data_IF_901554656595
#
_entry.id   IF_901554656595
#
_cell.length_a   1.000
_cell.length_b   1.000
_cell.length_c   1.000
_cell.angle_alpha   90.00
_cell.angle_beta   90.00
_cell.angle_gamma   90.00
#
_symmetry.space_group_name_H-M   'P 1'
#
loop_
_entity.id
_entity.type
_entity.pdbx_description
1 polymer ?
#
# COMPACT_ATOMS: atom_id res chain seq x y z
N UNK A 1 3.01 -5.28 78.32
CA UNK A 1 3.77 -6.20 77.37
C UNK A 1 2.29 -5.80 75.79
N UNK A 2 1.40 -6.13 75.66
CA UNK A 2 0.79 -5.68 74.33
C UNK A 2 0.86 -4.42 73.56
N UNK A 3 0.50 -3.19 74.43
CA UNK A 3 0.33 -2.15 74.48
C UNK A 3 1.63 -1.67 73.41
N UNK A 4 3.07 -1.90 74.08
CA UNK A 4 4.44 -1.62 73.76
C UNK A 4 4.62 -2.35 72.46
N UNK A 5 4.08 -3.39 71.94
CA UNK A 5 4.50 -3.91 71.01
C UNK A 5 3.72 -3.54 69.73
N UNK A 6 2.62 -3.44 70.33
CA UNK A 6 1.79 -2.54 69.21
C UNK A 6 1.79 -1.19 68.85
N UNK A 7 2.28 -0.60 69.71
CA UNK A 7 3.13 0.94 68.77
C UNK A 7 4.28 0.76 68.25
N UNK A 8 4.98 -0.16 68.45
CA UNK A 8 6.27 -0.33 68.02
C UNK A 8 6.27 -0.69 66.71
N UNK A 9 4.96 -1.97 66.41
CA UNK A 9 4.68 -2.17 64.74
C UNK A 9 4.27 -1.23 63.86
N UNK A 10 3.39 -0.72 64.62
CA UNK A 10 2.44 0.63 64.03
C UNK A 10 3.76 1.78 63.63
N UNK A 11 4.47 2.09 64.65
CA UNK A 11 5.56 2.97 63.71
C UNK A 11 6.58 2.30 63.25
N UNK A 12 7.03 1.13 63.25
CA UNK A 12 8.23 0.40 61.92
C UNK A 12 7.03 0.67 60.67
N UNK A 13 5.74 0.36 60.41
CA UNK A 13 4.78 0.35 59.51
C UNK A 13 4.18 1.99 58.85
N UNK A 14 4.85 2.46 59.29
CA UNK A 14 4.53 3.67 58.98
C UNK A 14 5.76 4.28 58.91
N UNK A 15 6.69 4.19 59.03
CA UNK A 15 8.14 4.21 59.00
C UNK A 15 9.08 3.72 57.34
N UNK A 16 8.61 2.29 57.44
CA UNK A 16 8.68 1.20 55.83
C UNK A 16 7.67 2.26 54.96
N UNK A 17 6.46 2.43 55.03
CA UNK A 17 5.34 2.87 54.23
C UNK A 17 5.81 4.75 53.64
N UNK A 18 6.39 5.78 55.25
CA UNK A 18 7.10 6.61 54.64
C UNK A 18 8.38 6.41 53.76
N UNK A 19 9.10 5.23 53.62
CA UNK A 19 10.63 5.09 53.23
C UNK A 19 10.11 4.91 51.93
N UNK A 20 9.18 3.99 51.41
CA UNK A 20 8.15 3.60 50.09
C UNK A 20 7.79 4.84 49.48
N UNK A 21 7.12 5.97 50.32
CA UNK A 21 6.46 6.61 49.37
C UNK A 21 7.63 8.38 49.16
N UNK A 22 8.96 7.83 49.96
CA UNK A 22 9.89 9.00 49.26
C UNK A 22 10.54 8.14 48.00
N UNK A 23 10.96 6.90 48.23
CA UNK A 23 11.33 6.15 47.35
C UNK A 23 10.79 6.29 46.18
N UNK A 24 9.23 6.26 45.97
CA UNK A 24 8.17 6.50 45.09
C UNK A 24 8.74 7.91 44.47
N UNK A 25 9.14 8.88 45.07
CA UNK A 25 9.29 10.69 44.76
C UNK A 25 10.52 10.58 44.09
N UNK A 26 12.01 10.26 44.85
CA UNK A 26 12.84 9.82 44.10
C UNK A 26 13.33 8.71 42.98
N UNK A 27 12.36 7.44 43.13
CA UNK A 27 12.88 6.82 41.98
C UNK A 27 11.45 6.77 40.86
N UNK A 28 10.87 8.00 41.21
CA UNK A 28 10.04 8.42 40.08
C UNK A 28 11.29 8.90 39.18
N UNK A 29 11.88 7.94 37.96
CA UNK A 29 12.62 9.21 36.73
C UNK A 29 11.33 9.91 36.41
N UNK A 30 11.77 11.69 36.03
CA UNK A 30 10.42 11.71 35.35
C UNK A 30 9.76 11.16 34.57
N UNK A 31 8.53 10.98 34.40
CA UNK A 31 7.77 10.27 33.49
C UNK A 31 8.07 11.09 32.38
N UNK A 32 9.08 10.48 31.16
CA UNK A 32 8.99 11.01 29.92
C UNK A 32 8.20 11.57 29.17
N UNK A 33 7.71 12.84 29.50
CA UNK A 33 6.71 13.66 28.38
C UNK A 33 7.17 12.40 26.89
N UNK A 34 5.75 11.66 26.98
CA UNK A 34 5.94 10.44 26.01
C UNK A 34 6.69 11.09 24.52
N UNK A 35 7.96 10.83 24.80
CA UNK A 35 8.77 10.84 23.06
C UNK A 35 8.31 9.89 22.18
N UNK A 36 8.07 9.68 21.19
CA UNK A 36 7.58 8.88 19.80
C UNK A 36 9.31 7.95 20.15
N UNK A 37 10.23 8.09 20.29
CA UNK A 37 11.01 7.01 19.73
C UNK A 37 12.63 8.05 19.72
N UNK A 38 13.83 6.87 20.20
CA UNK A 38 15.16 7.93 20.37
C UNK A 38 16.31 7.45 19.10
N UNK A 39 17.00 8.54 18.98
CA UNK A 39 17.77 7.75 17.46
C UNK A 39 18.62 8.81 18.35
N UNK A 40 20.26 7.47 17.88
CA UNK A 40 21.69 8.37 18.10
C UNK A 40 22.25 8.20 17.05
N UNK A 41 22.62 8.81 16.37
CA UNK A 41 23.79 9.45 15.18
C UNK A 41 24.60 9.18 15.56
N UNK A 42 26.04 8.67 14.75
CA UNK A 42 27.14 8.55 15.50
C UNK A 42 28.37 9.74 14.20
N UNK A 43 28.84 10.33 14.74
CA UNK A 43 29.67 11.63 14.38
C UNK A 43 31.39 11.60 15.11
N UNK A 44 31.09 10.51 16.09
CA UNK A 44 32.79 10.02 16.38
C UNK A 44 33.45 9.48 15.85
N UNK A 45 33.02 9.00 14.59
CA UNK A 45 33.92 7.70 13.84
C UNK A 45 34.55 8.50 12.37
N UNK A 46 34.33 10.09 12.78
CA UNK A 46 35.33 10.80 11.58
C UNK A 46 34.22 11.09 10.51
N UNK A 47 32.70 11.08 11.07
CA UNK A 47 31.74 11.66 10.21
C UNK A 47 31.54 12.93 10.16
N UNK A 48 30.86 13.54 8.97
CA UNK A 48 30.75 15.20 9.11
C UNK A 48 29.20 15.53 9.63
N UNK A 49 28.96 16.63 10.20
CA UNK A 49 27.32 17.11 10.72
C UNK A 49 26.92 17.56 10.07
N UNK A 50 26.69 17.56 8.54
CA UNK A 50 26.05 18.21 7.38
C UNK A 50 24.94 17.35 7.25
N UNK A 51 23.66 17.77 6.98
CA UNK A 51 22.41 17.47 6.92
C UNK A 51 21.45 17.09 8.22
N UNK A 52 22.67 17.20 9.80
CA UNK A 52 22.42 17.16 11.17
C UNK A 52 20.71 17.92 11.01
N UNK A 53 20.85 18.87 10.84
CA UNK A 53 19.78 20.32 11.02
C UNK A 53 19.05 19.47 10.35
N UNK A 54 19.30 19.03 9.24
CA UNK A 54 17.97 18.91 8.45
C UNK A 54 16.73 17.55 8.81
N UNK A 55 17.93 16.65 9.52
CA UNK A 55 17.44 15.12 10.14
C UNK A 55 16.78 15.84 11.75
N UNK A 56 17.36 16.91 12.18
CA UNK A 56 16.52 17.22 13.59
C UNK A 56 15.67 17.60 13.66
N UNK A 57 15.02 18.67 12.59
CA UNK A 57 14.10 19.18 12.05
C UNK A 57 13.18 18.15 11.24
N UNK A 58 13.14 17.49 10.56
CA UNK A 58 12.82 16.13 10.52
C UNK A 58 11.93 15.45 11.00
N UNK A 59 12.53 15.23 12.23
CA UNK A 59 12.65 14.30 13.41
C UNK A 59 11.81 14.93 14.45
N UNK A 60 10.67 16.09 14.35
CA UNK A 60 10.28 16.40 15.45
C UNK A 60 9.71 16.38 16.68
N UNK A 61 9.25 15.06 16.30
CA UNK A 61 8.40 13.62 17.39
C UNK A 61 9.26 12.60 17.53
N UNK A 62 10.49 12.63 17.64
CA UNK A 62 11.71 12.08 17.95
C UNK A 62 12.50 12.80 18.79
N UNK A 63 13.35 11.79 19.58
CA UNK A 63 14.70 12.70 20.71
C UNK A 63 15.92 12.18 19.62
N UNK A 64 16.62 12.90 19.48
CA UNK A 64 17.90 12.77 18.42
C UNK A 64 18.80 12.94 19.14
N UNK A 65 20.09 11.80 19.40
CA UNK A 65 21.43 12.35 20.43
C UNK A 65 22.41 11.90 19.83
N UNK A 66 23.28 12.51 19.55
CA UNK A 66 24.89 12.58 18.73
C UNK A 66 26.22 11.99 19.54
N UNK A 67 26.50 10.96 19.27
CA UNK A 67 27.81 10.48 19.56
C UNK A 67 28.73 11.53 19.01
N UNK A 68 29.58 12.17 19.98
CA UNK A 68 30.70 13.25 19.76
C UNK A 68 32.15 12.13 20.49
N UNK A 69 33.43 12.39 19.38
CA UNK A 69 34.54 11.49 20.61
C UNK A 69 35.00 12.27 21.32
N UNK A 70 34.34 13.74 21.55
CA UNK A 70 35.55 14.53 22.52
C UNK A 70 34.47 15.77 22.71
N UNK A 71 34.00 16.30 23.90
CA UNK A 71 33.61 17.82 24.20
C UNK A 71 33.63 18.85 23.08
N UNK A 72 34.93 19.05 22.69
CA UNK A 72 35.39 19.89 21.86
C UNK A 72 34.56 19.74 20.29
N UNK A 73 34.10 18.49 20.07
CA UNK A 73 33.37 17.84 18.84
C UNK A 73 32.33 19.31 18.85
N UNK A 74 31.48 19.47 19.71
CA UNK A 74 30.58 20.22 19.73
C UNK A 74 30.63 21.49 19.18
N UNK A 75 31.62 22.14 19.50
CA UNK A 75 32.18 23.43 18.21
C UNK A 75 31.88 23.08 17.03
N UNK A 76 32.03 21.94 16.43
CA UNK A 76 32.18 21.46 14.98
C UNK A 76 30.87 21.89 14.23
N UNK A 77 29.51 21.58 15.63
CA UNK A 77 28.78 21.74 14.80
C UNK A 77 27.71 23.23 14.97
N UNK A 78 27.19 23.22 14.00
CA UNK A 78 26.20 24.69 13.44
C UNK A 78 25.00 24.78 14.45
N UNK A 79 25.05 25.63 14.84
CA UNK A 79 24.18 26.84 15.74
C UNK A 79 22.32 26.18 15.53
N UNK A 80 22.16 25.76 14.78
CA UNK A 80 20.52 25.17 14.08
C UNK A 80 20.71 23.81 15.10
N UNK A 81 21.49 22.86 14.52
CA UNK A 81 22.03 21.95 14.98
C UNK A 81 21.63 21.57 16.53
N UNK A 82 22.69 22.55 16.66
CA UNK A 82 22.66 22.37 18.48
C UNK A 82 21.66 22.73 19.24
N UNK A 83 20.95 23.67 18.30
CA UNK A 83 19.56 24.31 18.93
C UNK A 83 18.22 22.91 19.25
N UNK A 84 18.63 22.04 17.71
CA UNK A 84 17.72 21.38 17.96
C UNK A 84 18.08 19.83 17.80
N UNK A 85 18.76 19.23 18.24
CA UNK A 85 19.43 18.00 18.98
C UNK A 85 18.94 17.72 20.88
N UNK A 86 18.29 16.74 20.90
CA UNK A 86 18.07 16.25 22.15
C UNK A 86 19.03 16.00 23.30
N UNK A 87 20.08 15.68 22.59
CA UNK A 87 21.37 15.85 24.01
C UNK A 87 22.93 14.99 23.19
N UNK A 88 23.66 15.34 23.52
CA UNK A 88 25.01 14.85 23.38
C UNK A 88 25.69 13.48 23.73
N UNK A 89 26.52 12.73 23.28
CA UNK A 89 27.27 11.91 23.68
C UNK A 89 28.55 11.75 23.35
N UNK A 90 29.35 11.63 24.37
CA UNK A 90 31.14 11.66 24.39
C UNK A 90 31.69 10.42 24.39
N UNK A 91 32.45 10.17 23.85
CA UNK A 91 33.64 8.85 23.54
C UNK A 91 33.13 8.10 22.57
N UNK A 92 32.66 6.80 23.05
CA UNK A 92 32.78 5.56 21.57
C UNK A 92 31.25 4.50 22.37
N UNK A 93 31.03 3.53 21.48
CA UNK A 93 29.79 3.01 21.72
C UNK A 93 29.79 2.36 23.34
N UNK A 94 31.33 1.85 23.47
CA UNK A 94 31.45 0.69 24.84
C UNK A 94 31.68 1.79 26.03
N UNK A 95 31.84 3.08 25.84
CA UNK A 95 32.39 4.40 26.73
C UNK A 95 31.81 5.61 26.65
N UNK A 96 30.23 5.76 26.30
CA UNK A 96 29.52 6.69 26.30
C UNK A 96 28.93 7.24 27.57
N UNK A 97 29.43 8.34 27.58
CA UNK A 97 29.21 9.52 28.91
C UNK A 97 28.16 10.63 28.21
N UNK A 98 27.22 11.17 29.15
CA UNK A 98 26.90 12.31 28.77
C UNK A 98 27.62 13.66 29.08
N UNK A 99 28.09 15.22 28.25
CA UNK A 99 28.38 15.86 29.34
C UNK A 99 28.80 16.13 30.47
N UNK A 100 28.07 16.00 31.67
CA UNK A 100 28.36 16.08 33.05
C UNK A 100 29.02 14.97 33.82
N UNK A 101 29.86 13.97 32.90
CA UNK A 101 30.37 12.88 33.09
C UNK A 101 29.64 11.42 33.27
N UNK A 102 27.98 11.25 33.24
CA UNK A 102 27.44 10.17 33.96
C UNK A 102 27.27 9.22 32.85
N UNK A 103 27.71 8.13 32.99
CA UNK A 103 28.01 6.99 32.02
C UNK A 103 26.33 6.71 31.29
N UNK A 104 26.35 6.49 30.17
CA UNK A 104 25.15 6.01 29.47
C UNK A 104 25.83 4.56 28.40
N UNK A 105 24.50 4.51 28.09
CA UNK A 105 24.99 3.08 27.49
C UNK A 105 23.24 3.21 26.29
N UNK A 106 23.59 2.58 24.74
CA UNK A 106 22.78 2.70 23.84
C UNK A 106 20.97 2.12 25.15
N UNK A 107 21.05 0.80 25.26
CA UNK A 107 20.22 0.74 26.26
C UNK A 107 19.42 1.22 27.33
N UNK A 108 20.64 1.86 28.50
CA UNK A 108 20.02 2.76 29.38
C UNK A 108 19.85 4.14 28.82
N UNK A 109 19.72 4.31 27.36
CA UNK A 109 19.11 5.52 27.08
C UNK A 109 17.83 5.59 25.93
N UNK A 110 17.44 4.15 26.06
CA UNK A 110 16.39 3.37 25.28
C UNK A 110 16.13 3.77 23.42
N UNK A 111 17.44 3.86 23.10
CA UNK A 111 18.27 3.83 21.53
C UNK A 111 17.02 2.61 21.25
N UNK A 112 16.33 3.29 19.68
CA UNK A 112 15.41 2.59 19.03
C UNK A 112 15.69 2.71 17.86
N UNK A 113 16.87 3.56 17.41
CA UNK A 113 17.25 3.34 16.21
C UNK A 113 19.06 4.01 16.16
N UNK A 114 20.01 3.10 15.70
CA UNK A 114 21.22 3.97 15.55
C UNK A 114 21.62 4.07 14.54
N UNK A 115 22.45 5.22 13.66
CA UNK A 115 21.89 5.72 12.61
C UNK A 115 24.01 5.70 12.68
N UNK A 116 24.86 5.12 11.87
CA UNK A 116 26.18 4.98 11.35
C UNK A 116 25.99 5.84 10.22
N UNK A 117 26.39 7.43 9.95
CA UNK A 117 26.55 7.38 8.60
C UNK A 117 27.94 6.80 7.73
N UNK A 118 29.06 7.80 7.52
CA UNK A 118 29.98 7.30 6.53
C UNK A 118 31.20 7.64 7.61
N UNK A 119 31.49 6.20 8.32
CA UNK A 119 32.17 6.02 9.42
C UNK A 119 34.02 6.06 8.53
N UNK A 120 35.12 7.23 8.99
CA UNK A 120 36.46 7.03 8.30
C UNK A 120 37.05 6.74 9.36
N UNK A 121 36.96 5.79 10.47
CA UNK A 121 37.88 5.53 11.50
C UNK A 121 37.03 4.12 11.64
N UNK A 122 38.06 2.94 12.11
CA UNK A 122 38.03 2.00 12.65
C UNK A 122 37.45 1.83 13.95
N UNK A 123 36.23 0.83 13.94
CA UNK A 123 35.62 0.80 15.47
C UNK A 123 36.44 -0.31 15.98
N UNK A 124 36.41 -0.67 17.55
CA UNK A 124 37.13 -1.52 18.35
C UNK A 124 36.07 -2.94 18.38
N UNK A 125 37.20 -3.54 19.19
CA UNK A 125 35.80 -4.93 19.29
C UNK A 125 35.03 -4.74 20.53
N UNK A 126 34.80 -4.11 21.00
CA UNK A 126 34.19 -3.71 22.60
C UNK A 126 33.19 -2.90 21.75
N UNK A 127 33.42 -1.80 20.89
CA UNK A 127 32.36 -0.81 20.62
C UNK A 127 31.55 -2.31 19.72
N UNK A 128 31.88 -3.07 19.02
CA UNK A 128 30.99 -3.49 18.14
C UNK A 128 30.41 -4.35 18.75
N UNK A 129 30.41 -5.15 20.27
CA UNK A 129 30.40 -6.15 21.10
C UNK A 129 29.14 -5.06 21.40
N UNK A 130 28.87 -3.84 21.96
CA UNK A 130 28.40 -3.12 22.74
C UNK A 130 26.80 -2.77 21.34
N UNK A 131 27.25 -2.53 20.26
CA UNK A 131 26.26 -2.55 19.28
C UNK A 131 25.38 -3.84 18.90
N UNK A 132 26.23 -5.26 19.09
CA UNK A 132 25.86 -6.02 19.22
C UNK A 132 24.87 -6.81 20.34
N UNK A 133 25.06 -5.78 21.48
CA UNK A 133 24.15 -6.36 22.51
C UNK A 133 22.89 -5.40 22.74
N UNK A 134 23.40 -3.81 21.99
CA UNK A 134 22.02 -3.36 21.95
C UNK A 134 21.23 -3.85 20.74
N UNK A 135 21.25 -4.60 19.83
CA UNK A 135 20.25 -5.27 18.40
C UNK A 135 19.81 -6.68 19.14
N UNK A 136 20.54 -7.50 20.30
CA UNK A 136 20.03 -8.44 20.94
C UNK A 136 18.89 -8.14 21.65
N UNK A 137 18.26 -6.90 21.94
CA UNK A 137 17.08 -6.10 22.53
C UNK A 137 16.09 -5.90 21.26
N UNK A 138 15.05 -6.56 21.85
CA UNK A 138 13.53 -6.45 20.77
C UNK A 138 13.02 -5.86 20.06
N UNK A 139 13.66 -4.96 18.84
CA UNK A 139 12.46 -4.17 17.92
C UNK A 139 13.76 -3.04 18.09
N UNK A 140 15.03 -2.75 17.83
CA UNK A 140 16.03 -2.33 17.93
C UNK A 140 16.46 -2.15 16.16
N UNK A 141 17.02 -1.18 15.95
CA UNK A 141 17.65 -1.30 14.20
C UNK A 141 18.46 -0.34 14.22
N UNK A 142 19.63 -0.66 13.40
CA UNK A 142 20.75 0.21 12.99
C UNK A 142 20.55 0.52 11.55
N UNK A 143 21.37 2.05 11.25
CA UNK A 143 21.47 2.15 9.90
C UNK A 143 22.58 2.35 9.45
N UNK A 144 23.73 1.81 8.74
CA UNK A 144 24.95 1.67 8.51
C UNK A 144 24.70 2.08 6.60
N UNK A 145 25.94 3.49 6.83
CA UNK A 145 25.90 3.66 5.50
C UNK A 145 27.35 3.76 4.98
N UNK A 146 27.49 4.22 4.03
CA UNK A 146 29.29 4.42 3.61
C UNK A 146 29.06 5.01 2.57
N UNK A 147 29.63 4.67 1.30
CA UNK A 147 30.00 5.47 0.17
C UNK A 147 30.25 4.46 -1.19
N UNK A 148 30.60 5.20 -2.60
CA UNK A 148 31.30 4.05 -3.37
C UNK A 148 33.23 3.93 -3.63
N UNK A 149 33.55 3.10 -4.59
CA UNK A 149 34.97 3.36 -4.31
C UNK A 149 35.66 4.48 -4.62
N UNK A 150 34.72 5.80 -4.78
CA UNK A 150 36.05 6.88 -5.00
C UNK A 150 36.95 7.46 -4.02
N UNK A 151 38.09 7.55 -4.31
CA UNK A 151 38.64 7.91 -2.67
C UNK A 151 38.03 9.26 -1.89
N UNK A 152 38.11 9.35 -0.32
CA UNK A 152 38.41 8.05 0.02
C UNK A 152 37.25 6.86 0.34
N UNK A 153 36.42 6.83 0.14
CA UNK A 153 34.94 6.31 0.51
C UNK A 153 35.16 4.51 0.73
N UNK A 154 36.52 4.31 -0.07
CA UNK A 154 36.57 2.11 -0.29
C UNK A 154 37.36 2.22 1.89
N UNK A 155 37.84 2.95 2.24
CA UNK A 155 37.92 3.13 3.62
C UNK A 155 36.25 2.86 4.56
N UNK A 156 35.64 3.63 3.90
CA UNK A 156 33.93 3.72 4.96
C UNK A 156 33.49 2.37 4.47
N UNK A 157 33.76 1.84 2.90
CA UNK A 157 32.61 0.63 2.74
C UNK A 157 33.42 -0.61 3.68
N UNK A 158 35.28 -0.66 3.83
CA UNK A 158 35.70 -1.16 4.58
C UNK A 158 35.25 -1.76 5.81
N UNK A 159 35.01 -0.44 6.57
CA UNK A 159 34.71 -0.41 7.84
C UNK A 159 33.17 -1.01 8.09
N UNK A 160 31.99 -0.54 7.51
CA UNK A 160 30.92 -1.01 7.24
C UNK A 160 30.34 -2.28 6.97
N UNK A 161 31.79 -2.85 5.95
CA UNK A 161 31.31 -4.64 6.05
C UNK A 161 32.38 -5.26 6.98
N UNK A 162 32.80 -4.66 7.67
CA UNK A 162 33.43 -5.74 9.05
C UNK A 162 32.34 -5.15 9.97
N UNK A 163 31.51 -4.05 10.03
CA UNK A 163 30.53 -4.18 11.21
C UNK A 163 29.56 -4.86 10.72
N UNK A 164 28.72 -5.22 9.33
CA UNK A 164 27.97 -6.13 8.95
C UNK A 164 28.01 -7.73 9.15
N UNK A 165 29.34 -7.84 8.98
CA UNK A 165 30.07 -9.48 9.13
C UNK A 165 30.36 -9.52 10.23
N UNK A 166 30.29 -8.64 11.65
CA UNK A 166 30.21 -9.01 12.82
C UNK A 166 28.81 -8.98 12.90
N UNK A 167 27.81 -8.32 12.66
CA UNK A 167 26.40 -8.47 12.65
C UNK A 167 25.60 -9.21 11.99
N UNK A 168 26.33 -10.32 11.81
CA UNK A 168 25.23 -11.50 11.03
C UNK A 168 24.49 -11.34 9.48
N UNK A 169 25.01 -9.71 9.05
CA UNK A 169 24.09 -9.19 8.15
C UNK A 169 24.41 -9.67 7.18
N UNK A 170 23.80 -10.43 5.60
CA UNK A 170 24.29 -10.95 4.47
C UNK A 170 24.31 -9.46 3.24
N UNK A 171 23.92 -8.62 4.00
CA UNK A 171 24.39 -7.28 3.35
C UNK A 171 25.68 -6.86 3.09
N UNK A 172 26.20 -6.39 2.09
CA UNK A 172 27.29 -5.84 2.27
C UNK A 172 27.32 -4.47 1.54
N UNK A 173 28.41 -3.39 1.27
CA UNK A 173 28.68 -2.68 0.21
C UNK A 173 29.79 -3.20 -0.71
N UNK A 174 29.60 -3.04 -2.04
CA UNK A 174 30.17 -3.56 -2.64
C UNK A 174 31.75 -2.29 -3.26
N UNK A 175 32.93 -2.85 -3.84
CA UNK A 175 33.94 -1.71 -4.11
C UNK A 175 34.05 -1.25 -4.84
N UNK A 176 32.59 -1.01 -5.70
CA UNK A 176 32.25 -0.48 -6.89
C UNK A 176 32.12 1.52 -6.43
N UNK A 177 31.61 2.06 -8.16
CA UNK A 177 30.74 3.28 -7.86
C UNK A 177 29.68 2.68 -8.95
N UNK A 178 28.64 3.73 -8.99
CA UNK A 178 27.49 3.60 -10.25
C UNK A 178 27.61 5.02 -10.81
N UNK A 179 27.32 5.21 -12.16
CA UNK A 179 26.81 6.62 -12.90
C UNK A 179 25.30 6.12 -13.46
N UNK A 180 24.68 6.86 -13.26
CA UNK A 180 23.79 7.13 -13.83
C UNK A 180 23.25 8.31 -15.07
N UNK A 181 23.25 8.06 -16.19
CA UNK A 181 23.17 9.00 -17.04
C UNK A 181 22.31 9.57 -17.91
N UNK A 182 21.44 8.99 -17.05
CA UNK A 182 19.67 9.56 -17.07
C UNK A 182 19.05 10.18 -15.83
N UNK A 183 19.26 9.31 -14.69
CA UNK A 183 18.57 9.68 -13.24
C UNK A 183 19.53 9.96 -12.48
N UNK A 184 20.28 11.64 -13.02
CA UNK A 184 21.15 12.68 -12.43
C UNK A 184 20.73 13.67 -11.73
N UNK A 185 21.89 14.57 -11.06
CA UNK A 185 21.70 15.72 -10.69
C UNK A 185 22.83 16.71 -11.47
N UNK A 186 22.87 16.62 -12.94
CA UNK A 186 23.72 17.05 -13.48
C UNK A 186 24.52 16.43 -14.18
N UNK A 187 25.11 15.78 -13.90
CA UNK A 187 26.65 14.53 -13.97
C UNK A 187 25.84 13.21 -13.43
N UNK A 188 26.75 12.21 -14.45
CA UNK A 188 25.67 10.57 -14.06
C UNK A 188 26.30 9.96 -12.55
N UNK A 189 27.67 10.78 -11.93
CA UNK A 189 28.26 10.28 -10.41
C UNK A 189 27.09 10.84 -9.25
N UNK A 190 26.10 11.41 -9.65
CA UNK A 190 24.93 12.18 -9.10
C UNK A 190 23.41 11.90 -9.39
N UNK A 191 23.76 10.51 -8.44
CA UNK A 191 22.73 9.24 -8.79
C UNK A 191 21.30 9.58 -8.22
N UNK A 192 19.96 9.73 -9.36
CA UNK A 192 18.99 10.31 -8.65
C UNK A 192 18.30 8.64 -8.29
N UNK A 193 18.40 8.17 -6.97
CA UNK A 193 18.24 6.82 -6.92
C UNK A 193 16.08 6.82 -6.92
N UNK A 194 15.63 5.70 -7.39
CA UNK A 194 14.27 5.39 -7.60
C UNK A 194 13.72 5.19 -5.70
N UNK A 195 12.84 5.48 -5.01
CA UNK A 195 12.22 4.43 -3.51
C UNK A 195 11.41 3.63 -4.59
N UNK A 196 11.63 2.71 -4.68
CA UNK A 196 11.37 1.71 -5.13
C UNK A 196 10.91 0.37 -4.07
N UNK A 197 10.38 -0.14 -2.63
CA UNK A 197 10.74 -0.97 -1.68
C UNK A 197 9.55 -1.75 -2.13
N UNK A 198 9.53 -3.26 -1.85
CA UNK A 198 8.49 -4.54 -2.23
C UNK A 198 7.56 -4.38 -1.43
N UNK A 199 6.29 -4.82 -2.18
CA UNK A 199 4.64 -4.56 -1.70
C UNK A 199 4.53 -4.37 -0.33
N UNK A 200 5.44 -5.48 0.39
CA UNK A 200 5.33 -5.19 1.73
C UNK A 200 5.94 -4.21 2.79
N UNK A 201 6.96 -3.34 1.52
CA UNK A 201 7.20 -2.35 2.63
C UNK A 201 6.79 -0.95 1.48
N UNK A 202 5.18 -0.97 0.39
CA UNK A 202 5.25 0.16 0.01
C UNK A 202 4.87 1.49 0.51
N UNK A 203 4.68 1.08 1.92
CA UNK A 203 4.39 2.40 2.91
C UNK A 203 5.56 3.32 2.72
N UNK A 204 6.76 2.97 2.35
CA UNK A 204 8.15 3.60 2.86
C UNK A 204 8.37 5.03 1.80
N UNK A 205 7.55 4.23 0.61
CA UNK A 205 7.52 5.25 -0.59
C UNK A 205 6.82 6.29 -0.18
N UNK A 206 5.89 6.86 0.66
CA UNK A 206 5.02 7.67 1.34
C UNK A 206 5.68 8.50 0.66
N UNK A 207 5.21 10.21 0.00
CA UNK A 207 5.85 11.15 -0.56
C UNK A 207 7.43 11.23 -0.73
N UNK A 208 7.84 10.16 -0.86
CA UNK A 208 9.12 9.87 -1.47
C UNK A 208 9.62 8.86 -2.57
N UNK A 209 9.43 9.37 -3.78
CA UNK A 209 9.56 8.35 -5.14
C UNK A 209 11.36 8.93 -5.73
N UNK A 210 12.18 9.76 -5.25
CA UNK A 210 13.44 9.92 -5.58
C UNK A 210 14.12 10.43 -4.29
N UNK A 211 15.71 10.25 -4.44
CA UNK A 211 16.48 10.55 -3.61
C UNK A 211 17.98 10.68 -4.26
N UNK A 212 18.87 11.67 -3.88
CA UNK A 212 19.96 11.55 -4.10
C UNK A 212 21.09 10.57 -3.42
N UNK A 213 21.92 9.74 -4.37
CA UNK A 213 23.09 9.72 -3.76
C UNK A 213 24.35 10.45 -4.51
N UNK A 214 25.06 10.99 -3.60
CA UNK A 214 26.46 11.36 -4.23
C UNK A 214 27.51 11.10 -4.27
N UNK A 215 28.30 10.22 -3.61
CA UNK A 215 28.32 8.98 -3.17
C UNK A 215 27.91 7.75 -3.64
N UNK A 216 27.89 7.72 -5.18
CA UNK A 216 26.65 6.08 -5.40
C UNK A 216 27.33 4.76 -5.15
N UNK A 217 27.79 4.51 -4.69
CA UNK A 217 27.91 2.73 -4.51
C UNK A 217 27.01 2.10 -4.56
N UNK A 218 27.06 0.87 -4.30
CA UNK A 218 26.32 -0.37 -4.60
C UNK A 218 26.09 -1.51 -3.18
N UNK A 219 24.74 -1.71 -3.19
CA UNK A 219 24.38 -3.07 -2.21
C UNK A 219 24.55 -4.25 -2.55
N UNK A 220 25.55 -5.31 -2.28
CA UNK A 220 25.74 -6.80 -2.60
C UNK A 220 24.94 -7.57 -1.12
N UNK A 221 25.27 -8.85 -2.12
CA UNK A 221 24.87 -9.68 -1.03
C UNK A 221 26.05 -10.64 -0.67
N UNK A 222 26.48 -11.07 0.47
CA UNK A 222 27.43 -11.62 1.09
C UNK A 222 27.09 -12.98 1.40
N UNK A 223 27.24 -14.02 1.32
CA UNK A 223 27.05 -15.12 1.89
C UNK A 223 27.82 -15.38 2.66
N UNK A 224 27.91 -15.41 4.16
CA UNK A 224 28.70 -15.88 5.52
C UNK A 224 28.71 -17.08 5.73
N UNK A 225 27.98 -17.67 5.23
CA UNK A 225 28.98 -19.19 5.59
C UNK A 225 29.61 -19.58 4.79
N UNK A 226 29.33 -19.03 2.97
CA UNK A 226 31.18 -19.44 2.22
C UNK A 226 32.09 -18.43 1.98
N UNK A 227 31.30 -17.39 2.22
CA UNK A 227 32.50 -15.94 1.76
C UNK A 227 32.13 -15.16 0.67
N UNK A 228 31.35 -16.18 0.06
CA UNK A 228 31.24 -15.07 -1.32
C UNK A 228 30.10 -14.21 -1.81
N UNK A 229 30.38 -13.68 -2.57
CA UNK A 229 29.68 -12.52 -2.87
C UNK A 229 28.90 -12.77 -4.47
N UNK A 230 27.70 -11.40 -3.92
CA UNK A 230 26.31 -12.12 -5.52
C UNK A 230 25.78 -11.07 -5.93
N UNK A 231 25.28 -10.49 -6.87
CA UNK A 231 24.58 -9.01 -7.77
C UNK A 231 23.29 -9.58 -6.75
N UNK A 232 22.35 -8.42 -6.30
CA UNK A 232 21.62 -8.73 -5.95
C UNK A 232 20.34 -7.68 -7.23
N UNK A 233 19.58 -8.88 -7.89
CA UNK A 233 18.60 -8.26 -9.42
C UNK A 233 17.66 -7.48 -8.78
N UNK A 234 16.74 -7.02 -9.81
CA UNK A 234 15.43 -6.70 -9.56
C UNK A 234 14.61 -7.90 -9.74
N UNK A 235 15.17 -8.83 -10.65
CA UNK A 235 13.84 -10.52 -10.94
C UNK A 235 14.34 -11.43 -10.00
N UNK A 236 15.48 -11.26 -9.26
CA UNK A 236 16.05 -12.06 -7.98
C UNK A 236 16.75 -11.43 -6.85
N UNK A 237 16.04 -10.65 -6.41
CA UNK A 237 16.29 -10.29 -4.32
C UNK A 237 16.52 -11.70 -4.01
N UNK A 238 17.85 -12.06 -2.83
CA UNK A 238 17.89 -13.08 -2.11
C UNK A 238 16.97 -13.24 -0.96
N UNK A 239 16.13 -13.94 -0.20
CA UNK A 239 15.45 -14.47 0.43
C UNK A 239 15.66 -13.68 1.47
N UNK A 240 14.62 -12.77 2.76
CA UNK A 240 14.88 -12.04 3.45
C UNK A 240 15.59 -10.74 3.77
N UNK A 241 15.92 -10.31 2.32
CA UNK A 241 16.24 -9.05 1.51
C UNK A 241 15.22 -8.29 1.04
N UNK A 242 15.24 -7.00 1.57
CA UNK A 242 14.29 -5.90 1.09
C UNK A 242 15.02 -5.19 0.29
N UNK A 243 15.00 -4.76 -0.71
CA UNK A 243 16.04 -3.35 -1.56
C UNK A 243 14.34 -2.15 -1.67
N UNK A 244 15.29 -0.93 -1.63
CA UNK A 244 14.43 -0.25 -0.57
C UNK A 244 14.65 1.16 -1.70
N UNK A 245 15.29 1.10 -2.04
CA UNK A 245 16.19 2.11 -3.41
C UNK A 245 16.71 1.59 -4.47
N UNK A 246 16.48 2.13 -5.75
CA UNK A 246 17.67 1.74 -6.69
C UNK A 246 18.12 2.43 -7.73
N UNK A 247 18.81 2.35 -8.54
CA UNK A 247 18.99 3.30 -9.44
C UNK A 247 18.23 2.95 -10.97
N UNK A 248 18.00 3.84 -11.47
CA UNK A 248 17.71 3.97 -12.93
C UNK A 248 17.65 2.29 -13.79
N UNK A 249 17.04 2.17 -14.35
CA UNK A 249 17.70 0.68 -15.14
C UNK A 249 18.93 1.30 -16.63
N UNK A 250 19.40 2.45 -16.82
CA UNK A 250 20.44 2.46 -17.24
C UNK A 250 21.76 2.71 -16.54
N UNK A 251 21.91 2.50 -15.30
CA UNK A 251 22.80 2.50 -14.34
C UNK A 251 23.98 2.04 -14.57
N UNK A 252 25.12 2.51 -14.71
CA UNK A 252 26.12 1.66 -15.33
C UNK A 252 27.45 1.52 -14.17
N UNK A 253 28.08 0.62 -13.66
CA UNK A 253 28.81 0.25 -12.65
C UNK A 253 29.83 0.84 -13.36
N UNK A 254 30.87 1.41 -12.39
CA UNK A 254 32.12 1.96 -12.89
C UNK A 254 33.35 1.77 -11.55
N UNK A 255 34.69 1.93 -11.91
CA UNK A 255 35.51 1.54 -10.85
C UNK A 255 36.14 2.83 -10.59
N UNK A 256 37.03 3.77 -9.55
CA UNK A 256 37.26 4.82 -9.17
C UNK A 256 38.29 4.15 -8.60
N UNK A 257 38.56 3.08 -7.96
CA UNK A 257 39.70 2.70 -6.78
C UNK A 257 40.46 1.35 -7.41
N UNK A 258 40.94 0.63 -7.92
CA UNK A 258 41.57 -0.63 -8.31
C UNK A 258 43.09 -0.87 -7.69
N UNK A 259 43.26 -2.10 -7.40
CA UNK A 259 45.11 -2.29 -6.68
C UNK A 259 45.66 -2.11 -7.52
N UNK A 260 46.79 -1.02 -6.75
CA UNK A 260 46.90 -1.23 -5.36
C UNK A 260 46.62 -0.24 -4.20
N UNK A 261 45.61 0.50 -5.00
CA UNK A 261 45.07 1.66 -3.88
C UNK A 261 43.43 1.33 -3.52
N UNK A 262 42.71 0.42 -3.95
CA UNK A 262 41.65 -0.09 -3.13
C UNK A 262 41.43 -1.45 -4.06
N UNK A 263 40.43 -1.50 -3.55
CA UNK A 263 39.81 -3.43 -3.90
C UNK A 263 38.56 -3.03 -5.42
N UNK A 264 38.89 -4.22 -6.13
CA UNK A 264 37.81 -4.65 -7.44
C UNK A 264 36.63 -4.99 -6.92
N UNK A 265 35.74 -4.12 -7.48
CA UNK A 265 34.38 -4.92 -7.54
C UNK A 265 34.05 -6.36 -6.72
N UNK A 266 33.20 -6.97 -6.12
CA UNK A 266 33.36 -8.70 -5.58
C UNK A 266 31.67 -9.25 -6.37
N UNK A 267 30.83 -8.49 -6.34
CA UNK A 267 29.62 -8.93 -6.56
C UNK A 267 29.45 -8.09 -8.18
N UNK A 268 29.71 -7.16 -8.61
CA UNK A 268 29.95 -6.44 -9.96
C UNK A 268 31.02 -6.24 -10.10
N UNK A 269 30.98 -6.05 -11.60
CA UNK A 269 31.87 -5.52 -12.50
C UNK A 269 32.04 -4.21 -13.19
N UNK A 270 32.68 -3.21 -13.43
CA UNK A 270 32.89 -2.41 -14.08
C UNK A 270 32.42 -2.81 -15.77
N UNK A 271 31.70 -1.56 -16.13
CA UNK A 271 30.68 -1.83 -17.69
C UNK A 271 29.38 -2.93 -17.45
N UNK A 272 29.06 -3.41 -16.04
CA UNK A 272 27.64 -3.52 -16.20
C UNK A 272 26.70 -2.92 -15.85
N UNK A 273 25.63 -2.86 -16.34
CA UNK A 273 24.56 -2.01 -16.44
C UNK A 273 23.13 -2.14 -16.31
N UNK A 274 22.14 -1.99 -15.73
CA UNK A 274 20.92 -2.06 -15.63
C UNK A 274 20.46 -1.57 -13.85
N UNK A 275 19.86 -1.47 -13.21
CA UNK A 275 18.93 -1.11 -11.75
C UNK A 275 20.10 -1.88 -10.69
N UNK A 276 20.67 -0.97 -10.04
CA UNK A 276 21.38 -1.42 -8.76
C UNK A 276 20.71 -1.31 -7.38
N UNK A 277 20.98 -1.78 -6.62
CA UNK A 277 20.41 -1.60 -4.90
C UNK A 277 21.93 -0.50 -4.35
N UNK A 278 20.73 0.39 -4.15
CA UNK A 278 21.20 1.53 -3.56
C UNK A 278 20.87 1.85 -1.69
N UNK A 279 19.70 1.04 -1.65
CA UNK A 279 19.53 0.98 -0.18
C UNK A 279 18.59 -0.14 0.27
N UNK A 280 19.21 -1.22 0.85
CA UNK A 280 18.50 -2.25 1.58
C UNK A 280 18.51 -2.34 2.70
N UNK A 281 17.68 -3.59 3.16
CA UNK A 281 17.56 -4.06 4.64
C UNK A 281 17.17 -5.17 5.13
N UNK A 282 17.59 -5.94 6.02
CA UNK A 282 17.89 -7.59 6.33
C UNK A 282 17.44 -7.10 7.90
N UNK A 283 16.46 -8.11 8.14
CA UNK A 283 16.33 -8.90 9.89
C UNK A 283 16.94 -9.70 9.91
N UNK A 284 18.00 -9.31 10.97
CA UNK A 284 18.86 -10.16 11.59
C UNK A 284 18.30 -10.54 13.07
N UNK A 285 17.87 -11.89 13.34
CA UNK A 285 17.90 -12.17 14.82
C UNK A 285 16.40 -11.08 14.95
N UNK A 286 16.41 -10.13 15.94
CA UNK A 286 15.28 -9.70 16.39
C UNK A 286 15.65 -7.86 15.98
N UNK A 287 16.53 -7.73 15.32
CA UNK A 287 16.63 -6.13 14.72
C UNK A 287 16.84 -6.05 13.11
N UNK A 288 16.48 -5.20 12.95
CA UNK A 288 16.46 -4.08 11.58
C UNK A 288 17.59 -3.86 11.18
N UNK A 289 18.20 -4.36 10.29
CA UNK A 289 19.56 -3.81 9.53
C UNK A 289 19.38 -3.23 8.53
N UNK A 290 19.33 -1.89 8.17
CA UNK A 290 19.70 -1.04 7.23
C UNK A 290 20.89 -1.36 6.55
N UNK A 291 21.12 -0.43 5.07
CA UNK A 291 22.04 -0.64 4.56
C UNK A 291 22.21 0.44 3.48
N UNK A 292 22.90 1.54 3.20
CA UNK A 292 22.75 2.28 2.31
C UNK A 292 24.20 2.61 1.66
N UNK A 293 24.59 2.79 0.58
CA UNK A 293 25.56 3.08 -0.13
C UNK A 293 26.16 4.60 -0.03
N UNK A 294 25.19 5.13 0.04
CA UNK A 294 24.91 7.10 0.53
C UNK A 294 24.79 7.17 1.74
N UNK A 295 25.19 8.04 2.57
CA UNK A 295 24.84 8.65 3.87
C UNK A 295 23.75 9.09 4.03
N UNK A 296 22.54 8.63 4.52
CA UNK A 296 21.50 9.65 5.26
C UNK A 296 21.62 10.95 5.44
N UNK A 297 22.66 11.55 6.41
CA UNK A 297 23.88 12.52 6.37
C UNK A 297 24.86 12.35 6.81
N UNK A 298 26.13 13.31 7.07
CA UNK A 298 27.43 12.93 7.28
C UNK A 298 28.40 12.88 6.19
N UNK A 299 27.39 13.17 4.20
CA UNK A 299 28.40 13.04 3.55
C UNK A 299 28.67 14.76 3.30
N UNK A 300 29.83 15.24 2.37
CA UNK A 300 29.92 16.05 1.21
C UNK A 300 28.36 16.91 0.77
N UNK A 301 27.31 15.98 0.30
CA UNK A 301 26.00 16.12 0.11
C UNK A 301 25.19 14.78 0.57
N UNK A 302 24.49 14.99 1.60
CA UNK A 302 24.03 14.01 2.19
C UNK A 302 22.92 13.41 1.60
N UNK A 303 21.78 12.55 1.47
CA UNK A 303 20.48 11.81 0.85
C UNK A 303 19.52 12.08 1.33
N UNK A 304 19.69 12.81 2.55
CA UNK A 304 19.00 13.97 3.12
C UNK A 304 18.23 14.83 2.41
N UNK A 305 19.11 15.46 1.56
CA UNK A 305 19.25 16.69 0.44
C UNK A 305 17.81 16.73 -0.21
N UNK A 306 16.96 17.70 -0.23
CA UNK A 306 15.65 18.08 -0.55
C UNK A 306 15.99 18.56 -1.96
N UNK A 307 16.93 19.16 -2.44
CA UNK A 307 16.93 19.49 -3.85
C UNK A 307 18.73 19.54 -4.23
N UNK A 308 19.38 19.55 -5.23
CA UNK A 308 20.46 19.40 -5.78
C UNK A 308 20.44 19.88 -7.27
N UNK A 309 21.69 20.73 -7.47
CA UNK A 309 21.45 21.27 -8.81
C UNK A 309 19.95 21.73 -9.54
N UNK A 310 18.95 21.88 -8.90
CA UNK A 310 17.67 22.52 -9.65
C UNK A 310 16.83 20.99 -9.74
N UNK A 311 17.26 20.07 -9.68
CA UNK A 311 16.64 18.41 -9.34
C UNK A 311 15.86 18.85 -7.80
N UNK A 312 14.52 18.64 -7.77
CA UNK A 312 13.97 18.23 -6.23
C UNK A 312 13.67 16.87 -5.91
N UNK A 313 14.36 16.69 -4.60
CA UNK A 313 14.20 15.52 -4.06
C UNK A 313 13.47 15.20 -2.95
N UNK A 314 13.51 13.84 -2.40
CA UNK A 314 12.33 13.69 -1.37
C UNK A 314 13.54 13.32 -0.01
N UNK A 315 14.24 13.20 -0.28
CA UNK A 315 15.30 13.11 1.08
C UNK A 315 15.11 13.21 2.51
N UNK A 316 14.40 14.47 2.70
CA UNK A 316 14.07 14.05 4.38
C UNK A 316 12.93 13.54 4.26
N UNK A 317 11.34 13.55 3.26
CA UNK A 317 10.29 12.29 3.65
C UNK A 317 11.09 11.33 3.36
N UNK A 318 11.92 10.64 2.60
CA UNK A 318 12.01 9.33 2.50
C UNK A 318 13.01 8.91 3.91
N UNK A 319 14.01 10.06 4.37
CA UNK A 319 15.03 9.32 5.88
C UNK A 319 13.77 9.52 7.37
N UNK A 320 12.58 9.99 7.25
CA UNK A 320 11.54 10.47 7.88
C UNK A 320 10.70 8.69 7.79
N UNK A 321 10.62 8.39 6.57
CA UNK A 321 9.59 7.11 6.68
C UNK A 321 10.73 5.83 6.76
N UNK A 322 11.89 5.62 6.69
CA UNK A 322 13.12 4.48 7.28
C UNK A 322 13.01 4.99 8.94
N UNK A 323 13.22 6.49 9.34
CA UNK A 323 13.21 6.19 10.93
C UNK A 323 11.49 5.81 11.38
N UNK A 324 10.61 6.43 10.98
CA UNK A 324 9.69 5.89 11.55
C UNK A 324 8.92 4.28 11.75
N UNK A 325 9.57 3.70 10.41
CA UNK A 325 9.59 2.13 10.47
C UNK A 325 10.45 1.33 10.95
N UNK A 326 11.86 1.90 11.03
CA UNK A 326 12.64 1.38 12.21
C UNK A 326 12.58 1.13 13.36
N UNK A 327 12.18 2.12 13.80
CA UNK A 327 11.75 2.42 15.36
C UNK A 327 10.24 1.74 15.41
N UNK A 328 9.77 1.34 14.87
CA UNK A 328 8.67 0.54 15.28
C UNK A 328 7.29 1.37 15.48
N UNK A 329 7.94 2.76 15.64
CA UNK A 329 6.93 3.84 15.98
C UNK A 329 5.51 4.03 14.85
N UNK A 330 5.86 3.93 13.24
CA UNK A 330 5.44 4.43 12.44
C UNK A 330 4.88 5.62 12.11
N UNK A 331 4.02 6.24 13.23
CA UNK A 331 3.68 7.90 13.30
C UNK A 331 2.68 7.72 12.29
N UNK A 332 2.58 8.66 11.09
CA UNK A 332 2.05 8.61 10.05
C UNK A 332 2.03 7.40 8.96
N UNK A 333 2.93 6.86 9.07
CA UNK A 333 2.52 5.77 8.25
C UNK A 333 1.68 4.38 8.64
N UNK A 334 1.02 4.40 9.89
CA UNK A 334 -0.13 3.65 10.57
C UNK A 334 -1.12 3.98 9.35
N UNK A 335 -1.34 5.46 9.30
CA UNK A 335 -2.36 6.05 8.37
C UNK A 335 -2.31 5.08 6.91
N UNK A 336 -1.39 5.61 6.38
CA UNK A 336 -0.50 5.18 4.76
C UNK A 336 -0.88 3.54 4.85
N UNK A 337 -0.69 2.45 5.67
CA UNK A 337 -1.01 1.03 5.48
C UNK A 337 -2.43 0.82 5.45
N UNK A 338 -2.74 2.13 6.81
CA UNK A 338 -4.41 1.50 7.17
C UNK A 338 -5.41 1.61 5.90
N UNK A 339 -4.42 2.79 4.74
CA UNK A 339 -5.30 3.18 3.91
C UNK A 339 -5.18 2.50 2.35
N UNK A 340 -4.18 1.97 2.46
CA UNK A 340 -3.90 1.07 0.97
C UNK A 340 -4.48 -0.06 1.50
N UNK A 341 -4.40 -0.84 3.11
CA UNK A 341 -5.56 -1.80 2.61
C UNK A 341 -6.94 -1.69 2.62
N UNK A 342 -7.51 -0.64 3.06
CA UNK A 342 -8.97 -0.16 2.65
C UNK A 342 -9.30 -0.10 1.19
N UNK A 343 -7.92 0.80 0.57
CA UNK A 343 -7.84 0.45 -0.89
C UNK A 343 -8.40 -1.13 -1.56
N UNK A 344 -7.53 -1.81 -1.23
CA UNK A 344 -7.34 -2.62 -1.79
C UNK A 344 -8.70 -3.72 -1.50
N UNK A 345 -9.43 -3.62 0.00
CA UNK A 345 -10.66 -3.99 0.27
C UNK A 345 -11.60 -3.59 -0.99
N UNK A 346 -11.67 -2.01 -0.73
CA UNK A 346 -12.71 -1.63 -2.19
C UNK A 346 -12.41 -2.00 -3.17
N UNK A 347 -10.88 -2.04 -3.93
CA UNK A 347 -10.95 -3.08 -5.60
C UNK A 347 -11.61 -4.54 -5.20
N UNK A 348 -11.52 -4.94 -4.25
CA UNK A 348 -11.74 -6.52 -4.47
C UNK A 348 -13.55 -6.56 -3.89
N UNK A 349 -13.76 -5.29 -3.30
CA UNK A 349 -15.84 -4.91 -3.96
C UNK A 349 -16.46 -4.75 -4.55
N UNK A 350 -15.43 -3.44 -5.86
CA UNK A 350 -15.51 -3.29 -6.88
C UNK A 350 -15.65 -4.66 -7.64
N UNK A 351 -14.71 -5.16 -7.96
CA UNK A 351 -14.74 -6.43 -8.92
C UNK A 351 -15.63 -7.44 -8.65
N UNK A 352 -16.39 -7.76 -7.27
CA UNK A 352 -17.23 -8.62 -6.62
C UNK A 352 -18.75 -8.12 -7.07
N UNK A 353 -18.71 -6.43 -7.43
CA UNK A 353 -20.24 -5.74 -7.71
C UNK A 353 -20.23 -5.73 -9.38
N UNK A 354 -19.24 -5.87 -10.32
CA UNK A 354 -18.84 -5.97 -11.52
C UNK A 354 -19.09 -7.32 -12.15
N UNK A 355 -18.94 -8.34 -11.03
CA UNK A 355 -19.59 -9.44 -11.35
C UNK A 355 -21.08 -9.80 -11.33
N UNK A 356 -21.55 -9.47 -10.48
CA UNK A 356 -22.91 -9.56 -9.81
C UNK A 356 -23.71 -8.18 -11.04
N UNK A 357 -23.48 -7.22 -11.56
CA UNK A 357 -23.87 -6.50 -12.78
C UNK A 357 -24.13 -7.46 -14.20
N UNK A 358 -22.86 -8.28 -14.14
CA UNK A 358 -22.53 -9.28 -15.97
C UNK A 358 -23.81 -10.24 -15.34
N UNK A 359 -24.12 -10.52 -14.35
CA UNK A 359 -25.24 -12.04 -13.75
C UNK A 359 -26.37 -11.11 -14.27
N UNK A 360 -26.51 -10.20 -13.88
CA UNK A 360 -27.98 -9.58 -13.92
C UNK A 360 -27.80 -8.97 -15.25
N UNK A 361 -27.00 -8.48 -16.01
CA UNK A 361 -27.56 -8.36 -17.03
C UNK A 361 -27.62 -9.71 -18.07
N UNK A 362 -26.57 -10.36 -17.85
CA UNK A 362 -27.48 -12.08 -18.43
C UNK A 362 -28.90 -12.67 -18.08
N UNK A 363 -29.32 -12.27 -16.58
CA UNK A 363 -30.50 -12.42 -16.36
C UNK A 363 -31.64 -11.31 -17.19
N UNK A 364 -31.27 -10.30 -16.96
CA UNK A 364 -32.37 -9.33 -17.68
C UNK A 364 -32.91 -9.62 -19.51
N UNK A 365 -31.66 -10.25 -20.21
CA UNK A 365 -31.42 -10.36 -21.58
C UNK A 365 -31.64 -11.86 -21.80
N UNK A 366 -32.17 -12.66 -20.74
CA UNK A 366 -33.00 -13.86 -21.07
C UNK A 366 -34.16 -13.72 -20.42
N UNK A 367 -34.39 -12.61 -19.65
CA UNK A 367 -35.87 -12.13 -19.68
C UNK A 367 -36.95 -11.78 -20.83
N UNK A 368 -35.96 -10.80 -21.65
CA UNK A 368 -36.39 -10.09 -22.58
C UNK A 368 -36.23 -10.88 -23.76
N UNK A 369 -35.66 -11.94 -23.77
CA UNK A 369 -35.87 -13.23 -24.85
C UNK A 369 -37.19 -14.04 -24.63
N UNK A 370 -37.39 -14.49 -23.42
CA UNK A 370 -38.46 -15.01 -23.22
C UNK A 370 -39.68 -14.25 -23.02
N UNK A 371 -39.87 -12.66 -22.87
CA UNK A 371 -41.16 -12.03 -22.76
C UNK A 371 -41.08 -11.71 -24.30
N UNK A 372 -40.42 -11.42 -25.52
CA UNK A 372 -40.08 -11.38 -26.86
C UNK A 372 -41.34 -12.79 -26.92
N UNK A 373 -40.80 -13.76 -27.04
CA UNK A 373 -41.23 -15.23 -27.27
C UNK A 373 -42.71 -15.33 -26.79
N UNK A 374 -43.06 -15.27 -25.72
CA UNK A 374 -44.12 -15.41 -25.05
C UNK A 374 -45.13 -13.85 -25.95
N UNK A 375 -44.75 -12.89 -26.76
CA UNK A 375 -45.26 -12.21 -27.25
C UNK A 375 -45.86 -12.37 -28.08
N UNK A 376 -44.99 -12.96 -29.23
CA UNK A 376 -44.97 -14.14 -30.09
C UNK A 376 -46.50 -15.28 -30.52
N UNK A 377 -45.95 -15.74 -28.81
CA UNK A 377 -46.95 -16.61 -28.90
C UNK A 377 -48.13 -16.33 -29.08
N UNK A 378 -48.51 -14.97 -28.49
CA UNK A 378 -49.68 -14.51 -27.65
C UNK A 378 -50.63 -13.43 -29.07
N UNK A 379 -49.31 -13.46 -30.04
CA UNK A 379 -50.02 -12.81 -31.74
C UNK A 379 -50.49 -13.76 -32.47
N UNK A 380 -49.64 -14.47 -32.72
CA UNK A 380 -50.18 -15.88 -33.16
C UNK A 380 -51.56 -17.07 -32.99
N UNK A 381 -51.97 -16.68 -31.49
CA UNK A 381 -53.30 -16.83 -30.73
C UNK A 381 -54.31 -16.15 -31.38
N UNK A 382 -54.14 -15.14 -31.06
CA UNK A 382 -54.86 -13.81 -31.42
C UNK A 382 -55.32 -13.82 -32.84
N UNK A 383 -54.20 -14.36 -33.76
CA UNK A 383 -54.73 -14.16 -35.20
C UNK A 383 -55.26 -15.69 -35.29
N UNK A 384 -55.12 -16.33 -34.77
CA UNK A 384 -56.24 -17.75 -34.96
C UNK A 384 -57.36 -17.45 -34.83
N UNK A 385 -57.86 -17.03 -33.85
CA UNK A 385 -59.10 -16.61 -33.06
C UNK A 385 -59.75 -15.35 -33.75
N UNK A 386 -58.97 -14.11 -34.37
CA UNK A 386 -59.28 -13.77 -35.21
C UNK A 386 -59.90 -14.13 -36.76
N UNK A 387 -59.35 -15.49 -37.08
CA UNK A 387 -59.78 -15.60 -38.25
C UNK A 387 -60.94 -16.76 -38.03
N UNK A 388 -61.26 -17.37 -36.55
CA UNK A 388 -62.22 -18.26 -36.74
C UNK A 388 -63.42 -17.21 -36.28
N UNK A 389 -63.28 -15.86 -35.78
CA UNK A 389 -63.87 -14.80 -35.65
C UNK A 389 -64.98 -14.75 -36.96
N UNK A 390 -64.26 -14.64 -37.99
CA UNK A 390 -64.34 -14.23 -39.62
C UNK A 390 -64.86 -15.13 -40.01
N UNK A 391 -64.75 -16.41 -39.38
CA UNK A 391 -65.03 -17.87 -40.02
C UNK A 391 -66.57 -18.17 -39.49
N UNK A 392 -66.97 -17.62 -38.15
CA UNK A 392 -68.30 -17.48 -37.79
C UNK A 392 -69.32 -16.91 -37.95
N UNK A 393 -68.35 -15.29 -38.49
CA UNK A 393 -69.38 -14.09 -39.11
C UNK A 393 -69.80 -14.69 -40.30
N UNK A 394 -68.87 -15.18 -41.36
CA UNK A 394 -69.72 -15.93 -42.63
C UNK A 394 -70.36 -16.53 -42.70
N UNK A 395 -70.28 -17.59 -41.44
CA UNK A 395 -71.23 -18.71 -41.50
C UNK A 395 -72.97 -18.34 -40.96
N UNK A 396 -72.85 -17.02 -40.06
CA UNK A 396 -73.95 -16.42 -39.53
C UNK A 396 -74.60 -15.79 -40.84
N UNK A 397 -73.74 -15.00 -41.50
CA UNK A 397 -74.40 -14.14 -42.77
C UNK A 397 -75.02 -14.99 -43.64
N UNK A 398 -74.44 -16.74 -43.35
CA UNK A 398 -75.11 -17.60 -44.63
C UNK A 398 -76.37 -17.75 -44.14
N UNK A 399 -76.47 -18.16 -43.31
CA UNK A 399 -77.71 -18.60 -42.10
C UNK A 399 -78.82 -17.68 -41.93
N UNK A 400 -78.29 -16.39 -41.73
CA UNK A 400 -79.29 -15.34 -42.28
C UNK A 400 -80.01 -14.99 -43.49
N UNK A 401 -79.10 -15.26 -44.30
CA UNK A 401 -79.61 -15.54 -45.48
C UNK A 401 -80.70 -16.25 -46.33
N UNK A 402 -79.83 -17.52 -45.60
CA UNK A 402 -80.98 -19.32 -45.73
C UNK A 402 -81.97 -19.14 -45.15
N UNK A 403 -82.72 -18.55 -44.09
CA UNK A 403 -83.45 -17.92 -43.59
C UNK A 403 -84.12 -17.27 -43.62
N UNK A 404 -83.63 -15.97 -44.20
CA UNK A 404 -84.72 -14.92 -44.59
C UNK A 404 -85.18 -15.36 -45.96
N UNK A 405 -84.56 -15.87 -47.28
CA UNK A 405 -85.26 -17.07 -48.31
C UNK A 405 -86.13 -17.85 -47.84
N UNK A 406 -85.89 -18.80 -46.82
CA UNK A 406 -86.82 -19.74 -46.60
C UNK A 406 -87.85 -18.93 -45.93
N UNK A 407 -87.79 -17.90 -44.85
CA UNK A 407 -89.19 -16.77 -45.07
C UNK A 407 -89.79 -16.29 -46.32
N UNK A 408 -89.34 -15.98 -47.34
CA UNK A 408 -89.86 -15.18 -48.23
C UNK A 408 -90.36 -16.15 -48.90
N UNK A 409 -90.38 -17.34 -49.39
CA UNK A 409 -90.57 -18.78 -49.63
C UNK A 409 -91.86 -19.08 -48.91
N UNK A 410 -92.28 -19.27 -47.52
CA UNK A 410 -93.32 -19.64 -46.67
C UNK A 410 -94.28 -18.50 -47.03
N UNK A 411 -93.74 -17.32 -47.17
CA UNK A 411 -94.43 -16.09 -46.73
C UNK A 411 -95.47 -16.08 -48.64
N UNK A 412 -94.65 -16.23 -50.03
CA UNK A 412 -95.19 -16.46 -51.08
C UNK A 412 -96.21 -18.04 -51.35
N UNK A 413 -95.80 -19.26 -50.65
CA UNK A 413 -96.59 -20.44 -50.55
C UNK A 413 -98.32 -19.73 -49.77
N UNK A 414 -97.81 -19.32 -48.92
CA UNK A 414 -99.49 -18.57 -48.14
C UNK A 414 -99.94 -17.85 -48.29
N UNK A 415 -99.66 -16.75 -49.21
CA UNK A 415 -99.95 -15.44 -50.35
C UNK A 415 -100.46 -16.35 -51.47
N UNK A 416 -100.06 -17.29 -52.21
CA UNK A 416 -100.73 -18.34 -53.38
C UNK A 416 -102.13 -18.83 -52.44
N UNK A 417 -101.78 -19.58 -51.58
CA UNK A 417 -103.03 -20.28 -50.70
C UNK A 417 -104.35 -19.45 -50.38
N UNK A 418 -103.74 -18.41 -49.76
CA UNK A 418 -104.95 -17.22 -49.30
C UNK A 418 -106.01 -16.93 -51.09
N UNK A 419 -105.28 -16.97 -51.85
CA UNK A 419 -105.40 -16.53 -53.39
C UNK A 419 -106.55 -17.43 -53.48
N UNK A 420 -105.75 -18.64 -53.53
CA UNK A 420 -106.66 -19.85 -53.75
C UNK A 420 -108.21 -20.35 -53.11
N UNK A 421 -108.01 -19.59 -51.63
CA UNK A 421 -108.68 -19.97 -50.60
C UNK A 421 -110.11 -18.42 -51.46
N UNK A 422 -109.48 -17.49 -51.62
CA UNK A 422 -109.96 -16.14 -51.96
C UNK A 422 -111.07 -16.21 -53.48
N UNK A 423 -110.24 -17.22 -54.64
CA UNK A 423 -111.00 -17.91 -55.51
C UNK A 423 -112.04 -18.49 -55.57
N UNK A 424 -111.80 -19.65 -54.25
CA UNK A 424 -112.97 -21.15 -54.05
C UNK A 424 -114.00 -20.30 -53.57
N UNK A 425 -113.65 -19.27 -52.51
CA UNK A 425 -115.11 -18.24 -51.96
C UNK A 425 -115.54 -17.81 -53.21
N UNK A 426 -115.07 -17.17 -53.65
CA UNK A 426 -115.85 -16.14 -54.82
C UNK A 426 -116.52 -16.80 -55.53
N UNK A 427 -115.93 -18.10 -55.98
CA UNK A 427 -116.95 -19.32 -56.75
C UNK A 427 -117.66 -19.80 -56.46
N UNK A 428 -117.82 -20.00 -54.66
CA UNK A 428 -119.03 -20.42 -54.03
C UNK A 428 -120.25 -19.35 -53.73
N UNK A 429 -119.61 -18.44 -53.30
CA UNK A 429 -120.30 -16.90 -53.56
C UNK A 429 -121.21 -16.71 -54.60
N UNK A 430 -120.93 -17.13 -55.72
CA UNK A 430 -121.28 -17.46 -57.64
C UNK A 430 -122.26 -18.11 -57.76
N UNK A 431 -121.94 -19.20 -56.95
CA UNK A 431 -122.93 -20.44 -56.62
C UNK A 431 -123.66 -20.38 -55.92
N UNK A 432 -123.90 -19.72 -55.16
CA UNK A 432 -125.18 -19.66 -54.45
C UNK A 432 -125.94 -18.29 -55.21
N UNK A 433 -125.38 -17.49 -55.61
CA UNK A 433 -126.14 -16.46 -56.21
C UNK A 433 -126.77 -16.80 -57.29
N UNK A 434 -126.16 -17.72 -58.19
CA UNK A 434 -126.60 -18.32 -59.21
C UNK A 434 -128.01 -19.52 -58.64
N UNK A 435 -127.80 -19.94 -57.87
CA UNK A 435 -128.86 -20.91 -57.42
C UNK A 435 -129.87 -20.37 -56.68
N UNK A 436 -129.69 -19.06 -56.31
CA UNK A 436 -130.75 -18.22 -55.66
C UNK A 436 -131.46 -17.58 -56.68
N UNK A 437 -130.60 -17.04 -58.00
CA UNK A 437 -131.19 -16.38 -59.12
C UNK A 437 -132.13 -17.52 -59.56
N UNK A 438 -131.81 -18.67 -59.70
CA UNK A 438 -132.61 -19.68 -60.57
C UNK A 438 -133.58 -20.46 -59.64
N UNK A 439 -133.36 -20.00 -58.03
CA UNK A 439 -134.81 -20.63 -57.41
C UNK A 439 -135.66 -19.35 -57.66
N UNK A 440 -135.21 -18.36 -57.71
CA UNK A 440 -136.45 -16.83 -58.23
C UNK A 440 -136.96 -16.85 -59.64
N UNK A 441 -136.39 -17.32 -60.82
CA UNK A 441 -137.08 -17.34 -61.63
C UNK A 441 -137.56 -19.07 -61.42
N UNK A 442 -137.74 -20.12 -60.95
CA UNK A 442 -138.80 -20.99 -60.63
C UNK A 442 -140.19 -20.84 -60.51
N UNK A 443 -140.57 -19.65 -59.92
CA UNK A 443 -142.00 -19.15 -59.15
C UNK A 443 -142.85 -18.29 -60.51
#
# INVERSE_FOLDING_TARGET
>A
MVRSSFRLVVSLALILALAATVLSIYGALPARSAVGYVVVVDLAHGESPKGLDILAKTLYDGEVYVLLSSEKDLAKLDPVSRSLISGYLIGTFDKMTTPDGKTVTLTSLLTDLLIIPQPTKEFTAEEIQAIKNYLDTRGKAIWLAGDSDYPPGETSIAIVNKILEALGSNLALDYVSLEDPVSNAQAPYRVVALVKPPQSLSFLGFGAEKILMHGPGVVAYRDLATGSWSAIKPDNVPRGISVIAWSSPNGKIVENTAPPRGLLGQAYTAGDTGSFPMVAAQVVGNATIIVSSESPIGDYQPGITAQYYGVMLDGPRFVRNMVLWATGYMGELKYVVSTEKRVRDLEASLSNAMSMIKDLDSKISQLSGQLSSQANQLGSRINDVSNKVSSLENRVNSLSSDLSNSVNSLDSKISGSLNMIYAALGLAVIGLIAGAVALIRSR
#
